data_IF_766056524753
#
_entry.id   IF_766056524753
#
_cell.length_a   1.000
_cell.length_b   1.000
_cell.length_c   1.000
_cell.angle_alpha   90.00
_cell.angle_beta   90.00
_cell.angle_gamma   90.00
#
_symmetry.space_group_name_H-M   'P 1'
#
loop_
_entity.id
_entity.type
_entity.pdbx_description
1 polymer ?
#
# COMPACT_ATOMS: atom_id res chain seq x y z
N UNK A 1 -6.35 14.14 -17.43
CA UNK A 1 -5.94 13.44 -18.34
C UNK A 1 -4.87 12.16 -17.51
N UNK A 2 -5.31 10.93 -17.64
CA UNK A 2 -4.02 9.88 -16.84
C UNK A 2 -2.60 10.30 -17.59
N UNK A 3 -1.64 10.28 -16.49
CA UNK A 3 -0.28 10.27 -16.77
C UNK A 3 -0.06 8.94 -17.37
N UNK A 4 1.10 9.32 -18.81
CA UNK A 4 1.71 8.31 -19.66
C UNK A 4 2.90 7.82 -19.31
N UNK A 5 3.30 6.92 -20.00
CA UNK A 5 4.77 6.53 -19.53
C UNK A 5 6.01 7.58 -20.01
N UNK A 6 5.65 8.39 -20.89
CA UNK A 6 6.58 8.96 -21.44
C UNK A 6 6.17 10.56 -20.43
N UNK A 7 5.20 10.93 -19.61
CA UNK A 7 5.03 12.14 -18.61
C UNK A 7 5.82 11.43 -17.53
N UNK A 8 5.73 9.76 -16.86
CA UNK A 8 6.66 9.73 -15.88
C UNK A 8 8.05 9.67 -15.86
N UNK A 9 8.06 9.23 -17.62
CA UNK A 9 10.21 9.46 -17.30
C UNK A 9 10.36 10.82 -17.71
N UNK A 10 9.73 11.65 -18.01
CA UNK A 10 9.64 12.97 -18.03
C UNK A 10 9.81 13.19 -16.63
N UNK A 11 8.75 12.99 -15.74
CA UNK A 11 8.91 13.69 -14.36
C UNK A 11 9.91 13.48 -13.55
N UNK A 12 10.49 11.83 -13.77
CA UNK A 12 11.48 11.31 -13.34
C UNK A 12 13.03 12.62 -13.17
N UNK A 13 12.59 12.77 -14.74
CA UNK A 13 14.11 13.66 -14.94
C UNK A 13 14.02 15.16 -14.40
N UNK A 14 12.38 15.42 -14.61
CA UNK A 14 12.66 16.99 -14.38
C UNK A 14 12.75 17.16 -12.65
N UNK A 15 12.28 15.98 -11.81
CA UNK A 15 11.78 16.41 -10.41
C UNK A 15 13.52 16.14 -9.65
N UNK A 16 14.05 15.29 -10.94
CA UNK A 16 15.45 14.45 -9.76
C UNK A 16 15.34 13.14 -8.85
N UNK A 17 14.06 12.50 -9.67
CA UNK A 17 13.62 11.45 -8.93
C UNK A 17 14.79 10.10 -8.99
N UNK A 18 15.05 9.75 -7.78
CA UNK A 18 16.50 8.79 -7.83
C UNK A 18 15.69 6.95 -7.44
N UNK A 19 14.54 6.94 -6.80
CA UNK A 19 14.32 5.56 -6.91
C UNK A 19 12.67 5.34 -7.49
N UNK A 20 13.16 4.58 -7.83
CA UNK A 20 11.59 3.67 -8.31
C UNK A 20 11.19 2.78 -7.86
N UNK A 21 9.71 2.34 -7.00
CA UNK A 21 8.92 1.35 -6.18
C UNK A 21 8.21 1.30 -7.27
N UNK A 22 8.36 0.04 -6.95
CA UNK A 22 7.08 -1.04 -8.23
C UNK A 22 6.59 -1.89 -6.86
N UNK A 23 5.27 -1.67 -6.74
CA UNK A 23 4.04 -1.94 -5.65
C UNK A 23 3.15 -2.86 -6.73
N UNK A 24 2.74 -3.81 -5.70
CA UNK A 24 1.46 -5.06 -6.04
C UNK A 24 0.98 -5.37 -4.81
N UNK A 25 -0.22 -6.18 -4.99
CA UNK A 25 -0.90 -6.82 -4.18
C UNK A 25 -1.01 -8.33 -4.27
N UNK A 26 -0.62 -8.91 -3.55
CA UNK A 26 -0.50 -10.51 -3.38
C UNK A 26 -2.32 -11.27 -3.39
N UNK A 27 -2.66 -12.40 -3.30
CA UNK A 27 -3.50 -13.04 -2.73
C UNK A 27 -4.19 -12.90 -1.67
N UNK A 28 -2.89 -12.34 -0.55
CA UNK A 28 -3.65 -11.94 0.72
C UNK A 28 -4.15 -11.02 1.43
N UNK A 29 -3.95 -9.97 0.13
CA UNK A 29 -4.10 -8.21 0.15
C UNK A 29 -2.96 -7.52 1.12
N UNK A 30 -1.67 -8.46 0.93
CA UNK A 30 -0.86 -7.34 1.44
C UNK A 30 0.29 -6.65 0.30
N UNK A 31 0.62 -6.14 0.60
CA UNK A 31 1.30 -4.77 -0.08
C UNK A 31 2.79 -5.60 -0.39
N UNK A 32 3.17 -6.49 -1.78
CA UNK A 32 4.52 -6.36 -2.25
C UNK A 32 5.26 -5.21 -3.04
N UNK A 33 6.57 -5.01 -3.05
CA UNK A 33 7.10 -4.12 -3.66
C UNK A 33 8.42 -4.23 -4.29
N UNK A 34 9.11 -3.89 -5.06
CA UNK A 34 10.61 -3.95 -5.71
C UNK A 34 11.18 -2.47 -5.93
N UNK A 35 12.18 -1.88 -5.03
CA UNK A 35 12.54 -0.70 -5.71
C UNK A 35 13.82 -0.51 -6.77
N UNK A 36 13.89 -0.13 -7.73
CA UNK A 36 14.85 0.02 -8.33
C UNK A 36 15.64 1.58 -8.49
N UNK A 37 16.95 1.34 -9.09
CA UNK A 37 17.49 2.99 -9.50
C UNK A 37 16.78 3.13 -10.48
N UNK A 38 15.95 4.74 -10.94
CA UNK A 38 15.16 5.53 -11.70
C UNK A 38 15.99 5.54 -12.96
N UNK A 39 17.04 5.09 -13.31
CA UNK A 39 17.81 5.26 -14.22
C UNK A 39 17.38 3.45 -15.26
N UNK A 40 17.30 2.54 -14.30
CA UNK A 40 16.70 1.25 -14.79
C UNK A 40 15.38 1.42 -15.39
N UNK A 41 14.42 2.10 -15.49
CA UNK A 41 12.81 2.01 -15.65
C UNK A 41 13.27 3.11 -17.07
N UNK A 42 12.91 2.84 -17.81
CA UNK A 42 12.62 2.99 -19.54
C UNK A 42 10.99 2.62 -19.87
N UNK A 43 10.68 2.96 -21.26
CA UNK A 43 9.77 2.94 -21.92
C UNK A 43 9.70 1.44 -22.12
N UNK A 44 10.58 0.15 -22.12
CA UNK A 44 10.02 -0.77 -21.82
C UNK A 44 9.90 -1.62 -20.98
N UNK A 45 10.07 -0.95 -20.14
CA UNK A 45 9.77 -1.34 -18.18
C UNK A 45 8.45 -1.34 -18.16
N UNK A 46 7.29 0.01 -19.20
CA UNK A 46 5.97 0.01 -19.17
C UNK A 46 5.68 -1.00 -20.08
N UNK A 47 6.14 -1.35 -20.54
CA UNK A 47 5.55 -2.57 -22.14
C UNK A 47 5.89 -3.66 -21.76
N UNK A 48 7.32 -4.39 -21.11
CA UNK A 48 7.36 -5.46 -21.38
C UNK A 48 7.29 -5.65 -19.41
N UNK A 49 7.30 -4.91 -18.71
CA UNK A 49 7.50 -4.67 -17.35
C UNK A 49 8.43 -5.10 -16.59
N UNK A 50 8.97 -5.53 -15.75
CA UNK A 50 10.14 -5.94 -14.51
C UNK A 50 10.20 -7.48 -14.48
N UNK A 51 11.04 -8.21 -14.34
CA UNK A 51 10.94 -9.92 -14.56
C UNK A 51 11.16 -9.96 -12.53
N UNK A 52 10.62 -10.64 -12.00
CA UNK A 52 10.38 -11.50 -10.57
C UNK A 52 10.22 -12.50 -10.49
N UNK A 53 10.44 -13.56 -9.29
CA UNK A 53 10.13 -14.78 -9.07
C UNK A 53 9.09 -14.53 -8.28
N UNK A 54 7.98 -15.11 -9.30
CA UNK A 54 6.64 -15.37 -8.80
C UNK A 54 6.65 -16.84 -7.64
N UNK A 55 7.58 -17.12 -7.56
CA UNK A 55 7.51 -18.87 -6.93
C UNK A 55 7.39 -17.79 -4.96
N UNK A 56 8.53 -16.93 -5.07
CA UNK A 56 8.66 -16.01 -4.09
C UNK A 56 6.88 -15.29 -3.15
N UNK A 57 6.36 -15.30 -3.83
CA UNK A 57 4.87 -14.71 -3.54
C UNK A 57 3.89 -16.44 -2.99
N UNK A 58 3.37 -15.72 -1.77
CA UNK A 58 2.82 -17.00 -1.66
C UNK A 58 1.64 -17.41 -2.22
N UNK A 59 1.50 -18.23 -2.71
CA UNK A 59 0.07 -19.38 -3.31
C UNK A 59 0.05 -18.68 -4.79
N UNK A 60 1.48 -18.31 -5.52
CA UNK A 60 1.08 -17.50 -6.98
C UNK A 60 1.98 -19.35 -7.57
N UNK A 61 3.34 -19.08 -7.85
CA UNK A 61 3.94 -19.93 -8.73
C UNK A 61 4.95 -20.84 -8.20
N UNK A 62 5.10 -22.41 -9.02
CA UNK A 62 5.44 -22.97 -8.61
C UNK A 62 6.92 -22.36 -8.98
N UNK A 63 8.44 -22.88 -8.52
CA UNK A 63 9.51 -22.70 -8.24
C UNK A 63 10.09 -23.27 -10.01
N UNK A 64 9.81 -23.96 -11.06
CA UNK A 64 9.64 -24.78 -12.04
C UNK A 64 8.96 -24.07 -13.13
N UNK A 65 8.20 -22.58 -13.11
CA UNK A 65 7.69 -21.71 -13.74
C UNK A 65 7.16 -20.56 -13.16
N UNK A 66 8.33 -19.99 -12.59
CA UNK A 66 8.28 -18.77 -11.63
C UNK A 66 8.03 -17.64 -12.16
N UNK A 67 8.74 -17.62 -13.30
CA UNK A 67 9.03 -16.34 -13.97
C UNK A 67 7.79 -15.52 -14.12
N UNK A 68 7.59 -13.97 -13.76
CA UNK A 68 6.89 -13.11 -13.82
C UNK A 68 6.93 -11.77 -13.85
N UNK A 69 6.16 -11.05 -14.93
CA UNK A 69 6.52 -9.49 -15.34
C UNK A 69 5.58 -8.42 -14.23
N UNK A 70 6.00 -7.81 -13.95
CA UNK A 70 5.38 -6.51 -13.06
C UNK A 70 5.66 -5.46 -14.52
N UNK A 71 4.39 -4.99 -14.72
CA UNK A 71 4.07 -3.70 -15.47
C UNK A 71 3.62 -2.79 -14.94
N UNK A 72 4.39 -1.80 -14.96
CA UNK A 72 4.06 -0.50 -14.34
C UNK A 72 3.03 0.66 -14.92
N UNK A 73 2.15 0.93 -14.19
CA UNK A 73 0.74 1.61 -14.58
C UNK A 73 0.89 3.10 -14.30
N UNK A 74 1.56 4.09 -15.40
CA UNK A 74 1.62 5.12 -15.30
C UNK A 74 0.53 6.39 -14.31
N UNK A 75 -0.27 5.72 -15.20
CA UNK A 75 -1.78 6.49 -14.59
C UNK A 75 -1.40 6.45 -12.85
N UNK A 76 -0.76 5.49 -12.01
CA UNK A 76 -0.97 5.40 -10.46
C UNK A 76 0.66 6.57 -10.12
N UNK A 77 1.27 6.67 -10.89
CA UNK A 77 2.31 7.17 -10.92
C UNK A 77 1.92 8.23 -9.08
N UNK A 78 3.32 8.35 -8.42
CA UNK A 78 2.69 9.68 -7.24
C UNK A 78 4.51 9.33 -6.75
N UNK A 79 4.62 10.96 -6.87
CA UNK A 79 5.88 10.55 -5.82
C UNK A 79 5.53 10.61 -3.79
N UNK A 80 6.29 9.50 -3.73
CA UNK A 80 6.38 9.01 -1.90
C UNK A 80 6.69 10.04 -0.97
N UNK A 81 6.15 10.51 -0.30
CA UNK A 81 6.40 12.13 0.83
C UNK A 81 7.43 10.80 1.72
N UNK A 82 7.25 9.89 1.78
CA UNK A 82 8.13 8.92 3.40
C UNK A 82 9.11 8.72 3.27
N UNK A 83 9.66 8.59 1.92
CA UNK A 83 10.43 7.75 2.08
C UNK A 83 11.82 8.91 1.69
N UNK A 84 13.43 8.61 2.45
CA UNK A 84 14.60 9.31 2.68
C UNK A 84 14.87 9.46 1.35
N UNK A 85 14.73 8.56 0.73
CA UNK A 85 15.25 9.44 -0.94
C UNK A 85 14.05 9.41 -1.98
N UNK A 86 14.33 10.13 -2.77
CA UNK A 86 13.14 10.88 -3.66
C UNK A 86 13.05 10.11 -4.38
N UNK A 87 11.59 9.05 -3.97
CA UNK A 87 11.42 7.86 -4.49
C UNK A 87 9.33 8.20 -5.36
N UNK A 88 9.22 7.47 -6.71
CA UNK A 88 8.09 7.77 -7.61
C UNK A 88 7.58 6.34 -6.69
N UNK A 89 6.72 6.41 -6.39
CA UNK A 89 6.06 5.04 -6.59
C UNK A 89 4.50 4.48 -7.78
N UNK A 90 4.78 3.40 -8.22
CA UNK A 90 4.08 3.14 -9.21
C UNK A 90 2.97 1.72 -8.68
N UNK A 91 1.60 1.77 -8.66
CA UNK A 91 0.92 0.37 -9.00
C UNK A 91 1.36 -0.76 -10.19
N UNK A 92 1.81 -2.07 -10.06
CA UNK A 92 2.17 -3.15 -11.05
C UNK A 92 0.91 -3.82 -11.74
N UNK A 93 0.44 -3.96 -12.66
CA UNK A 93 -0.01 -5.17 -12.91
C UNK A 93 0.86 -6.38 -12.92
N UNK A 94 0.60 -7.66 -12.85
CA UNK A 94 1.42 -9.02 -13.13
C UNK A 94 1.01 -9.88 -14.21
N UNK A 95 1.79 -10.16 -15.03
CA UNK A 95 1.25 -10.79 -16.43
C UNK A 95 2.47 -11.87 -16.13
N UNK A 96 2.26 -12.82 -17.00
CA UNK A 96 2.67 -13.80 -17.61
C UNK A 96 3.79 -13.41 -18.95
N UNK A 97 4.82 -13.40 -18.38
CA UNK A 97 6.29 -12.93 -19.58
C UNK A 97 6.20 -13.38 -21.54
N UNK A 98 5.76 -14.40 -21.07
CA UNK A 98 5.99 -15.01 -22.13
C UNK A 98 4.55 -14.95 -23.00
N UNK A 99 3.63 -14.70 -22.71
CA UNK A 99 1.83 -15.05 -23.42
C UNK A 99 1.61 -12.94 -23.55
N UNK A 100 2.18 -12.41 -22.26
CA UNK A 100 1.39 -11.15 -21.92
C UNK A 100 0.26 -11.25 -21.29
N UNK A 101 -0.01 -12.56 -20.88
CA UNK A 101 -1.59 -12.31 -20.56
C UNK A 101 -1.54 -11.75 -18.99
N UNK A 102 -2.73 -11.08 -18.30
CA UNK A 102 -2.87 -10.62 -16.69
C UNK A 102 -2.87 -12.39 -15.95
N UNK A 103 -2.10 -12.25 -14.62
CA UNK A 103 -1.82 -13.03 -13.65
C UNK A 103 -3.48 -13.27 -13.23
N UNK A 104 -3.88 -14.78 -13.50
CA UNK A 104 -5.37 -14.65 -12.75
C UNK A 104 -5.39 -14.58 -11.52
N UNK A 105 -4.42 -14.59 -10.26
CA UNK A 105 -4.44 -14.47 -9.37
C UNK A 105 -4.02 -13.24 -8.64
N UNK A 106 -3.87 -12.27 -9.62
CA UNK A 106 -3.10 -10.96 -9.16
C UNK A 106 -4.97 -10.35 -8.78
N UNK A 107 -4.95 -9.61 -7.75
CA UNK A 107 -6.25 -9.18 -7.44
C UNK A 107 -6.97 -7.88 -7.88
N UNK A 108 -5.70 -7.29 -9.10
CA UNK A 108 -5.79 -5.85 -9.20
C UNK A 108 -6.28 -6.48 -11.00
N UNK A 109 -5.42 -7.51 -11.76
CA UNK A 109 -6.00 -8.17 -12.40
C UNK A 109 -7.79 -8.40 -12.41
N UNK A 110 -8.29 -9.00 -11.88
CA UNK A 110 -9.53 -9.58 -11.45
C UNK A 110 -10.38 -8.28 -11.11
N UNK A 111 -9.79 -6.85 -10.56
CA UNK A 111 -10.58 -6.02 -10.55
C UNK A 111 -11.27 -5.55 -11.78
N UNK A 112 -9.86 -5.15 -12.32
CA UNK A 112 -9.74 -4.95 -13.82
C UNK A 112 -10.86 -5.84 -14.58
N UNK A 113 -11.05 -6.84 -14.84
CA UNK A 113 -11.75 -7.89 -15.61
C UNK A 113 -13.39 -7.82 -14.96
N UNK A 114 -13.31 -7.65 -14.09
CA UNK A 114 -14.43 -7.32 -13.04
C UNK A 114 -15.45 -5.49 -13.88
N UNK A 115 -14.64 -4.24 -14.09
CA UNK A 115 -14.97 -3.66 -14.63
C UNK A 115 -14.97 -3.53 -15.86
N UNK A 116 -14.35 -4.34 -17.09
CA UNK A 116 -14.29 -4.66 -18.31
C UNK A 116 -15.35 -5.28 -18.20
N UNK A 117 -16.04 -6.04 -17.38
CA UNK A 117 -17.44 -7.31 -17.41
C UNK A 117 -18.59 -6.35 -17.14
N UNK A 118 -18.48 -5.42 -16.24
CA UNK A 118 -19.54 -4.42 -15.94
C UNK A 118 -19.84 -3.25 -16.87
N UNK A 119 -18.35 -2.96 -17.75
CA UNK A 119 -18.95 -1.97 -19.24
C UNK A 119 -19.71 -3.28 -20.06
N UNK A 120 -19.42 -3.92 -20.08
CA UNK A 120 -20.17 -5.07 -21.37
C UNK A 120 -21.24 -5.66 -21.42
N UNK A 121 -21.50 -5.45 -20.04
CA UNK A 121 -23.11 -5.78 -19.85
C UNK A 121 -24.48 -4.85 -20.34
N UNK A 122 -23.37 -3.39 -19.98
CA UNK A 122 -24.25 -2.15 -20.78
C UNK A 122 -24.73 -1.84 -19.60
N UNK A 123 -24.93 -1.87 -18.16
CA UNK A 123 -25.93 -1.95 -17.40
C UNK A 123 -24.82 -0.42 -16.54
N UNK A 124 -23.77 -0.25 -16.63
CA UNK A 124 -22.95 0.72 -16.04
C UNK A 124 -21.49 0.83 -16.67
N UNK A 125 -20.38 2.34 -16.59
CA UNK A 125 -19.62 2.25 -16.95
C UNK A 125 -18.54 2.57 -16.37
N UNK A 126 -18.87 2.63 -14.56
CA UNK A 126 -18.27 2.78 -13.91
C UNK A 126 -18.80 2.33 -11.98
N UNK A 127 -18.00 1.88 -11.57
CA UNK A 127 -18.05 1.69 -10.06
C UNK A 127 -17.50 2.75 -9.21
N UNK A 128 -18.07 2.83 -8.08
CA UNK A 128 -17.53 3.81 -7.06
C UNK A 128 -17.62 3.18 -5.66
N UNK A 129 -16.10 2.99 -5.07
CA UNK A 129 -16.43 3.03 -3.79
C UNK A 129 -15.65 3.63 -2.71
N UNK A 130 -16.41 3.54 -1.69
CA UNK A 130 -15.74 4.07 -0.50
C UNK A 130 -15.02 3.43 0.73
N UNK A 131 -13.61 3.59 0.47
CA UNK A 131 -12.91 2.48 1.26
C UNK A 131 -12.92 3.71 3.16
N UNK A 132 -12.88 2.76 3.91
CA UNK A 132 -12.96 3.31 5.44
C UNK A 132 -11.62 2.64 5.96
N UNK A 133 -10.51 3.20 6.03
CA UNK A 133 -9.66 2.38 6.19
C UNK A 133 -9.34 2.62 7.97
N UNK A 134 -9.45 1.50 8.94
CA UNK A 134 -9.30 1.82 10.18
C UNK A 134 -7.99 1.04 10.52
N UNK A 135 -7.31 2.00 11.63
CA UNK A 135 -6.17 1.37 12.13
C UNK A 135 -5.78 1.83 13.93
N UNK A 136 -4.61 1.02 14.42
CA UNK A 136 -5.11 1.30 15.33
C UNK A 136 -3.20 2.32 15.78
N UNK A 137 -3.19 2.88 16.41
CA UNK A 137 -1.73 3.59 17.07
C UNK A 137 -0.99 2.68 18.32
N UNK A 138 -0.02 1.94 17.75
CA UNK A 138 0.61 1.82 19.21
C UNK A 138 1.89 2.44 19.89
N UNK A 139 2.46 2.53 20.89
CA UNK A 139 3.46 2.57 21.37
C UNK A 139 4.42 1.48 21.64
N UNK A 140 4.18 0.73 21.77
CA UNK A 140 4.76 -0.83 21.95
C UNK A 140 4.13 -1.83 21.03
N UNK A 141 4.43 -2.80 20.51
CA UNK A 141 3.86 -4.42 20.23
C UNK A 141 4.63 -5.17 20.28
N UNK A 142 4.66 -6.13 20.69
CA UNK A 142 5.48 -7.45 21.26
C UNK A 142 4.24 -8.54 20.84
N UNK A 143 4.88 -9.61 19.66
CA UNK A 143 4.37 -11.07 20.11
C UNK A 143 4.97 -12.08 19.39
N UNK A 144 4.93 -12.98 19.72
CA UNK A 144 5.14 -14.23 19.22
C UNK A 144 3.90 -15.73 19.26
N UNK A 145 4.36 -16.26 17.87
CA UNK A 145 3.18 -17.04 17.30
C UNK A 145 4.31 -17.80 16.90
N UNK A 146 4.43 -19.39 17.85
CA UNK A 146 5.04 -20.51 17.44
C UNK A 146 4.12 -21.78 18.12
N UNK A 147 4.83 -23.15 17.90
CA UNK A 147 4.01 -23.97 17.59
C UNK A 147 3.67 -24.24 19.64
N UNK A 148 4.77 -23.97 20.36
CA UNK A 148 4.69 -24.20 21.37
C UNK A 148 3.83 -23.57 22.37
N UNK A 149 3.36 -22.67 21.47
CA UNK A 149 2.63 -21.16 21.97
C UNK A 149 2.24 -19.78 21.84
N UNK A 150 1.42 -18.76 22.82
CA UNK A 150 1.44 -17.58 21.72
C UNK A 150 1.41 -17.05 22.17
N UNK A 151 1.60 -15.21 22.11
CA UNK A 151 1.29 -13.96 23.26
C UNK A 151 1.58 -12.85 22.55
N UNK A 152 0.28 -11.67 22.94
CA UNK A 152 0.68 -10.49 22.44
C UNK A 152 0.97 -9.62 23.74
N UNK A 153 1.43 -8.70 23.48
CA UNK A 153 1.48 -7.20 24.07
C UNK A 153 1.66 -6.01 23.46
N UNK A 154 0.32 -5.22 23.98
CA UNK A 154 0.53 -3.75 23.25
C UNK A 154 0.27 -2.76 24.14
N UNK A 155 0.85 -1.58 23.87
CA UNK A 155 1.24 -0.52 25.06
C UNK A 155 0.58 1.02 24.28
N UNK A 156 -0.33 1.55 24.05
CA UNK A 156 -0.68 2.96 23.78
C UNK A 156 -0.66 4.02 24.80
N UNK A 157 -0.36 5.27 24.32
CA UNK A 157 -1.05 6.59 25.61
C UNK A 157 -2.30 6.79 25.74
N UNK A 158 -3.07 6.31 24.96
CA UNK A 158 -4.58 6.41 24.56
C UNK A 158 -5.53 5.05 25.71
N UNK A 159 -4.49 4.56 25.98
CA UNK A 159 -4.80 2.99 26.60
C UNK A 159 -5.39 3.21 28.11
N UNK A 160 -6.39 2.78 28.41
CA UNK A 160 -7.32 2.75 29.85
C UNK A 160 -6.50 2.46 30.90
N UNK A 161 -5.29 1.71 30.67
CA UNK A 161 -4.25 0.73 31.73
C UNK A 161 -3.38 2.07 31.84
N UNK A 162 -3.17 2.61 30.96
CA UNK A 162 -2.17 3.54 31.69
C UNK A 162 -2.97 4.93 32.01
N UNK A 163 -4.14 4.73 32.85
CA UNK A 163 -4.26 5.98 33.42
C UNK A 163 -3.62 6.36 34.74
N UNK A 164 -2.99 7.50 35.07
CA UNK A 164 -1.95 7.64 36.14
C UNK A 164 -0.62 7.49 36.01
N UNK A 165 -0.33 7.17 34.82
CA UNK A 165 1.04 7.12 33.90
C UNK A 165 1.72 8.55 34.04
N UNK A 166 2.96 9.02 34.56
CA UNK A 166 3.91 9.96 33.99
C UNK A 166 4.37 10.10 32.66
N UNK A 167 4.08 10.85 32.28
CA UNK A 167 3.98 10.82 30.30
C UNK A 167 4.75 12.52 30.42
N UNK A 168 5.39 12.68 28.87
CA UNK A 168 6.16 13.81 28.40
C UNK A 168 4.61 14.81 28.04
N UNK A 169 4.50 15.91 28.23
CA UNK A 169 3.19 16.64 28.68
C UNK A 169 2.25 16.71 29.14
N UNK A 170 2.20 15.54 30.20
CA UNK A 170 1.36 15.35 31.15
C UNK A 170 0.13 14.37 30.64
N UNK A 171 -0.07 13.69 32.26
CA UNK A 171 -1.27 12.93 31.34
C UNK A 171 -2.73 13.00 31.49
N UNK A 172 -3.40 12.56 30.48
CA UNK A 172 -4.67 12.53 30.53
C UNK A 172 -5.66 12.01 31.59
N UNK A 173 -6.12 11.82 32.36
CA UNK A 173 -6.78 11.15 33.47
C UNK A 173 -7.91 10.50 32.59
N UNK A 174 -8.71 11.10 31.99
CA UNK A 174 -9.82 10.51 31.07
C UNK A 174 -8.64 9.67 29.87
N UNK A 175 -9.28 8.68 29.60
CA UNK A 175 -8.93 7.56 28.21
C UNK A 175 -10.51 7.43 27.28
N UNK A 176 -10.08 7.59 26.83
CA UNK A 176 -11.45 6.45 25.78
C UNK A 176 -11.82 5.36 25.98
N UNK A 177 -13.16 5.51 26.22
CA UNK A 177 -13.29 4.10 26.75
C UNK A 177 -13.75 3.47 25.30
N UNK A 178 -14.25 2.13 26.03
CA UNK A 178 -14.54 0.81 24.41
C UNK A 178 -16.20 1.58 24.08
N UNK A 179 -15.60 1.79 22.68
CA UNK A 179 -17.22 2.44 21.79
C UNK A 179 -17.10 4.11 21.96
N UNK A 180 -16.58 4.80 22.49
CA UNK A 180 -16.45 5.98 23.02
C UNK A 180 -15.79 7.11 22.21
N UNK A 181 -14.35 6.47 21.19
CA UNK A 181 -14.16 7.03 20.09
C UNK A 181 -14.58 7.44 19.27
N UNK A 182 -15.84 7.89 19.31
CA UNK A 182 -16.77 8.66 17.64
C UNK A 182 -16.64 9.71 18.04
N UNK A 183 -15.87 10.71 16.70
CA UNK A 183 -15.73 12.42 17.17
C UNK A 183 -15.24 12.64 18.76
N UNK A 184 -14.29 12.42 19.18
CA UNK A 184 -13.77 12.49 20.14
C UNK A 184 -13.18 14.41 19.31
N UNK A 185 -12.58 15.01 20.85
CA UNK A 185 -11.72 16.42 20.68
C UNK A 185 -10.88 16.54 21.69
N UNK A 186 -10.27 17.29 21.42
CA UNK A 186 -8.78 17.12 21.89
C UNK A 186 -9.44 17.73 23.68
N UNK A 187 -8.83 17.55 24.73
CA UNK A 187 -7.58 16.51 24.76
C UNK A 187 -7.74 15.14 24.88
N UNK A 188 -8.82 14.83 24.99
CA UNK A 188 -9.08 13.23 24.32
C UNK A 188 -8.22 12.63 23.23
N UNK A 189 -8.81 13.48 22.14
CA UNK A 189 -8.35 12.86 20.57
C UNK A 189 -6.54 13.19 20.59
N UNK A 190 -5.98 12.42 21.00
CA UNK A 190 -4.35 12.81 20.84
C UNK A 190 -3.97 12.10 19.41
N UNK A 191 -4.74 11.94 18.30
CA UNK A 191 -4.03 11.67 17.08
C UNK A 191 -4.90 12.93 16.68
N UNK A 192 -5.42 13.90 16.77
CA UNK A 192 -5.84 15.16 15.39
C UNK A 192 -4.27 15.32 14.37
N UNK A 193 -3.32 15.72 15.01
CA UNK A 193 -2.30 16.17 14.07
C UNK A 193 -1.50 15.09 13.34
N UNK A 194 -1.15 13.73 13.83
CA UNK A 194 -1.45 13.01 12.70
C UNK A 194 -2.41 12.32 11.66
N UNK A 195 -3.44 12.38 11.91
CA UNK A 195 -4.70 12.74 10.96
C UNK A 195 -4.48 13.69 10.06
N UNK A 196 -4.15 14.81 10.42
CA UNK A 196 -4.53 16.16 9.91
C UNK A 196 -2.76 16.17 9.11
N UNK A 197 -1.89 15.31 9.20
CA UNK A 197 -0.30 15.50 7.89
C UNK A 197 -1.38 14.00 7.24
N UNK A 198 -1.33 13.11 7.29
CA UNK A 198 -2.31 12.26 6.45
C UNK A 198 -2.72 12.99 5.40
N UNK A 199 -3.90 13.99 6.19
CA UNK A 199 -5.09 14.29 4.77
C UNK A 199 -4.06 15.29 4.01
N UNK A 200 -3.15 16.11 4.53
CA UNK A 200 -2.26 17.08 3.70
C UNK A 200 -1.30 16.17 2.76
N UNK A 201 -0.90 15.11 2.92
CA UNK A 201 -0.15 14.43 2.13
C UNK A 201 -1.09 13.42 1.04
N UNK A 202 -2.60 13.43 1.32
CA UNK A 202 -3.26 12.86 0.33
C UNK A 202 -3.95 13.09 -0.37
#
# INVERSE_FOLDING_TARGET
MAKTAQDVLRQIKDEGIELIDLKFSDLHGKWQHLTVCSDMVDEDAFKEGLAFDGSSIRGWKAINASDMSMVPDPATAWVDPFYRHKTLSLICSIQDPRTGDPYERCPRALAQKALAYLSNTGLADKAFFGPEPEFFLFDDVRYNSSEGGCFYSVDTIEAGWNSGRVEEGGNLAYKIQLKEGYFPVAPNDTAQDIRSEMLLMM
#
